data_IF_177004056169
#
_entry.id   IF_177004056169
#
_cell.length_a   1.000
_cell.length_b   1.000
_cell.length_c   1.000
_cell.angle_alpha   90.00
_cell.angle_beta   90.00
_cell.angle_gamma   90.00
#
_symmetry.space_group_name_H-M   'P 1'
#
loop_
_entity.id
_entity.type
_entity.pdbx_description
1 polymer ?
#
# COMPACT_ATOMS: atom_id res chain seq x y z
N UNK A 1 -25.13 -16.34 -21.54
CA UNK A 1 -23.72 -16.19 -21.13
C UNK A 1 -23.61 -15.73 -19.49
N UNK A 2 -22.88 -16.52 -18.51
CA UNK A 2 -22.49 -15.94 -17.49
C UNK A 2 -21.14 -15.39 -17.55
N UNK A 3 -21.42 -13.90 -17.22
CA UNK A 3 -20.69 -12.79 -17.60
C UNK A 3 -18.99 -12.89 -16.16
N UNK A 4 -17.39 -13.36 -17.03
CA UNK A 4 -16.92 -13.63 -16.54
C UNK A 4 -16.29 -12.29 -15.93
N UNK A 5 -16.78 -12.08 -14.60
CA UNK A 5 -15.53 -11.30 -13.70
C UNK A 5 -14.26 -11.83 -13.67
N UNK A 6 -13.51 -11.28 -14.44
CA UNK A 6 -12.01 -10.95 -14.39
C UNK A 6 -11.32 -9.96 -13.43
N UNK A 7 -11.26 -10.63 -12.20
CA UNK A 7 -10.86 -9.36 -11.17
C UNK A 7 -9.14 -10.25 -11.51
N UNK A 8 -8.59 -9.12 -11.18
CA UNK A 8 -6.88 -9.14 -10.94
C UNK A 8 -6.56 -10.30 -10.48
N UNK A 9 -6.51 -11.65 -10.76
CA UNK A 9 -5.48 -12.71 -10.49
C UNK A 9 -4.40 -12.09 -9.53
N UNK A 10 -4.27 -12.97 -8.24
CA UNK A 10 -3.00 -12.28 -7.51
C UNK A 10 -1.49 -12.43 -8.20
N UNK A 11 -1.72 -13.20 -9.38
CA UNK A 11 -0.42 -13.26 -10.46
C UNK A 11 -0.38 -11.71 -10.99
N UNK A 12 -1.21 -11.21 -10.96
CA UNK A 12 -1.57 -9.68 -11.47
C UNK A 12 -0.95 -8.21 -10.16
N UNK A 13 -0.98 -8.94 -9.36
CA UNK A 13 -0.69 -8.14 -8.05
C UNK A 13 0.74 -8.21 -7.60
N UNK A 14 1.03 -9.31 -7.81
CA UNK A 14 2.41 -9.87 -7.72
C UNK A 14 3.55 -8.99 -8.81
N UNK A 15 2.95 -9.09 -9.98
CA UNK A 15 3.90 -8.24 -11.16
C UNK A 15 3.90 -7.24 -10.75
N UNK A 16 3.11 -6.26 -9.95
CA UNK A 16 3.23 -4.60 -9.76
C UNK A 16 4.15 -4.52 -7.94
N UNK A 17 4.63 -5.55 -7.44
CA UNK A 17 5.25 -6.03 -6.70
C UNK A 17 6.91 -6.38 -7.21
N UNK A 18 7.91 -5.41 -7.86
CA UNK A 18 8.63 -5.62 -8.37
C UNK A 18 10.01 -4.48 -7.22
N UNK A 19 11.17 -4.89 -7.12
CA UNK A 19 11.85 -4.32 -6.28
C UNK A 19 11.95 -3.31 -6.13
N UNK A 20 12.25 -2.49 -7.34
CA UNK A 20 12.04 -1.13 -7.63
C UNK A 20 10.98 -0.47 -6.99
N UNK A 21 9.95 -0.48 -7.14
CA UNK A 21 8.33 0.20 -6.33
C UNK A 21 8.84 0.65 -4.93
N UNK A 22 9.72 -0.97 -3.87
CA UNK A 22 9.71 -0.30 -2.60
C UNK A 22 10.81 0.57 -2.39
N UNK A 23 11.53 0.47 -3.64
CA UNK A 23 12.73 1.64 -3.45
C UNK A 23 12.46 2.83 -3.81
N UNK A 24 11.56 3.00 -4.30
CA UNK A 24 10.66 4.50 -4.92
C UNK A 24 9.68 4.84 -3.85
N UNK A 25 9.07 3.83 -3.40
CA UNK A 25 8.74 4.02 -2.05
C UNK A 25 9.26 4.72 -0.84
N UNK A 26 10.30 3.48 -0.67
CA UNK A 26 11.36 4.59 0.48
C UNK A 26 12.22 5.50 0.30
N UNK A 27 12.25 5.98 -0.75
CA UNK A 27 12.95 7.83 -1.77
C UNK A 27 11.65 8.41 -1.13
N UNK A 28 10.41 8.17 -1.71
CA UNK A 28 9.70 9.06 -1.56
C UNK A 28 9.60 9.29 -0.18
N UNK A 29 9.19 8.80 0.78
CA UNK A 29 9.21 8.89 2.21
C UNK A 29 10.60 9.55 2.93
N UNK A 30 11.17 9.17 2.55
CA UNK A 30 12.56 9.88 2.45
C UNK A 30 12.84 11.28 2.41
N UNK A 31 12.25 12.04 1.03
CA UNK A 31 12.51 13.05 0.77
C UNK A 31 11.27 13.60 1.40
N UNK A 32 10.20 12.88 2.05
CA UNK A 32 9.05 13.64 2.60
C UNK A 32 9.66 13.45 3.89
N UNK A 33 10.64 13.23 4.35
CA UNK A 33 11.08 13.68 5.73
C UNK A 33 12.09 14.40 6.11
N UNK A 34 13.05 14.82 4.96
CA UNK A 34 14.13 15.60 4.72
C UNK A 34 13.40 16.81 4.35
N UNK A 35 11.66 17.38 3.73
CA UNK A 35 10.93 18.41 3.51
C UNK A 35 10.16 18.48 4.71
N UNK A 36 9.86 17.75 5.55
CA UNK A 36 9.26 18.01 6.68
C UNK A 36 10.01 18.94 7.99
N UNK A 37 11.64 18.37 7.87
CA UNK A 37 12.61 19.12 8.72
C UNK A 37 13.50 20.51 8.20
N UNK A 38 12.97 20.09 6.69
CA UNK A 38 12.99 21.63 5.89
C UNK A 38 12.15 22.67 6.40
N UNK A 39 10.69 21.96 6.64
CA UNK A 39 9.26 23.09 6.72
C UNK A 39 9.41 23.33 8.00
N UNK A 40 10.22 22.46 9.22
CA UNK A 40 10.03 22.76 10.45
C UNK A 40 10.82 23.94 10.66
N UNK A 41 12.18 23.68 9.77
CA UNK A 41 13.30 24.92 10.22
C UNK A 41 12.83 26.67 10.02
N UNK A 42 12.28 26.21 8.69
CA UNK A 42 11.67 26.98 7.80
C UNK A 42 10.79 27.97 8.96
N UNK A 43 9.73 27.89 9.91
CA UNK A 43 9.05 27.62 10.50
C UNK A 43 9.59 28.35 11.87
N UNK A 44 11.01 27.88 12.13
CA UNK A 44 11.59 28.47 13.43
C UNK A 44 12.83 29.58 13.25
N UNK A 45 12.64 29.42 11.50
CA UNK A 45 13.47 31.31 11.32
C UNK A 45 15.11 30.68 11.50
N UNK A 46 15.30 29.49 11.49
CA UNK A 46 16.47 28.92 11.75
C UNK A 46 17.27 28.63 9.85
N UNK A 47 18.29 28.95 9.92
CA UNK A 47 19.26 28.56 9.00
C UNK A 47 19.19 27.29 8.59
N UNK A 48 18.74 26.45 7.53
CA UNK A 48 18.53 25.21 7.08
C UNK A 48 19.54 24.32 6.97
N UNK A 49 20.75 24.94 6.36
CA UNK A 49 21.81 24.28 6.52
C UNK A 49 22.83 23.94 8.26
N UNK A 50 22.47 24.71 8.69
CA UNK A 50 23.08 24.82 10.21
C UNK A 50 23.37 23.65 11.02
N UNK A 51 22.92 22.50 10.41
CA UNK A 51 23.28 21.02 11.28
C UNK A 51 22.62 19.73 10.10
N UNK A 52 23.61 19.49 9.06
CA UNK A 52 23.07 18.69 8.01
C UNK A 52 22.98 17.01 8.36
N UNK A 53 23.40 16.67 9.15
CA UNK A 53 23.33 15.36 10.25
C UNK A 53 21.72 15.07 10.98
N UNK A 54 21.10 16.34 11.12
CA UNK A 54 19.30 16.18 11.20
C UNK A 54 18.81 16.15 10.06
N UNK A 55 19.40 16.51 8.67
CA UNK A 55 17.78 16.39 7.43
C UNK A 55 18.63 14.65 7.17
N UNK A 56 19.51 13.87 7.35
CA UNK A 56 19.98 12.29 7.42
C UNK A 56 18.76 11.78 8.53
N UNK A 57 18.85 12.30 9.53
CA UNK A 57 18.48 11.49 11.00
C UNK A 57 16.55 11.73 10.57
N UNK A 58 16.27 12.90 10.06
CA UNK A 58 15.02 13.13 9.87
C UNK A 58 14.49 11.83 8.24
N UNK A 59 15.37 12.17 7.41
CA UNK A 59 15.16 11.00 6.00
C UNK A 59 15.41 9.95 6.71
N UNK A 60 16.35 9.00 7.82
CA UNK A 60 15.93 7.93 8.54
C UNK A 60 14.28 7.95 8.95
N UNK A 61 14.07 8.66 9.46
CA UNK A 61 13.02 8.66 10.40
C UNK A 61 11.51 8.86 9.60
N UNK A 62 11.68 9.33 8.39
CA UNK A 62 10.79 9.33 7.55
C UNK A 62 10.26 7.94 6.60
N UNK A 63 11.95 7.45 5.96
CA UNK A 63 11.75 6.29 5.76
C UNK A 63 11.67 4.80 6.64
N UNK A 64 11.83 5.00 7.62
CA UNK A 64 11.11 4.15 9.31
C UNK A 64 9.92 3.99 9.08
N UNK A 65 9.14 5.18 9.09
CA UNK A 65 7.64 5.33 9.13
C UNK A 65 7.01 5.10 8.15
N UNK A 66 7.79 5.49 6.65
CA UNK A 66 7.23 5.02 5.53
C UNK A 66 7.36 3.85 5.57
N UNK A 67 8.15 2.94 5.80
CA UNK A 67 7.85 1.51 6.08
C UNK A 67 7.25 0.42 6.78
N UNK A 68 7.10 1.04 8.27
CA UNK A 68 6.17 1.09 9.14
C UNK A 68 4.30 1.03 8.12
N UNK A 69 4.21 1.64 7.43
CA UNK A 69 2.99 2.48 6.80
C UNK A 69 2.94 1.30 5.54
N UNK A 70 4.00 0.86 5.11
CA UNK A 70 3.65 -0.06 3.63
C UNK A 70 3.64 -1.36 4.43
N UNK A 71 3.87 -1.86 5.43
CA UNK A 71 3.55 -3.11 6.47
C UNK A 71 1.92 -3.59 6.47
N UNK A 72 1.66 -1.73 7.25
CA UNK A 72 0.14 -1.83 7.66
C UNK A 72 -0.72 -1.98 6.22
N UNK A 73 -0.34 -1.16 5.08
CA UNK A 73 -1.30 -1.39 3.80
C UNK A 73 -1.36 -2.49 3.37
N UNK A 74 -0.11 -3.53 3.34
CA UNK A 74 -0.10 -4.76 2.58
C UNK A 74 -0.99 -5.54 3.46
N UNK A 75 -1.01 -5.52 4.74
CA UNK A 75 -1.85 -6.58 5.99
C UNK A 75 -3.36 -6.06 5.08
N UNK A 76 -3.45 -4.53 4.95
CA UNK A 76 -5.10 -4.32 4.75
C UNK A 76 -5.55 -4.91 3.50
N UNK A 77 -4.92 -4.39 2.79
CA UNK A 77 -4.71 -5.58 1.32
C UNK A 77 -5.19 -6.62 0.96
N UNK A 78 -4.04 -7.63 1.85
CA UNK A 78 -4.62 -9.12 2.12
C UNK A 78 -5.47 -9.14 2.91
N UNK A 79 -6.00 -8.70 4.10
CA UNK A 79 -7.61 -8.63 4.51
C UNK A 79 -8.74 -8.73 3.54
N UNK A 80 -8.63 -7.24 2.45
CA UNK A 80 -9.69 -7.09 1.88
C UNK A 80 -9.86 -8.07 -0.05
N UNK A 81 -8.58 -8.71 -0.25
CA UNK A 81 -8.65 -9.43 -1.08
C UNK A 81 -8.63 -11.28 -0.50
N UNK A 82 -8.67 -11.46 0.23
CA UNK A 82 -9.15 -12.78 1.36
C UNK A 82 -10.74 -12.26 1.56
N UNK A 83 -11.56 -11.35 1.88
CA UNK A 83 -12.75 -11.09 1.83
C UNK A 83 -13.88 -10.94 0.24
N UNK A 84 -12.86 -10.70 -0.54
CA UNK A 84 -13.16 -10.55 -2.17
C UNK A 84 -13.27 -12.10 -2.04
N UNK A 85 -12.61 -12.63 -1.64
CA UNK A 85 -12.89 -13.86 -2.07
C UNK A 85 -13.37 -15.21 -2.23
N UNK A 86 -13.77 -14.78 -0.81
CA UNK A 86 -15.14 -15.74 0.38
C UNK A 86 -16.08 -14.88 -0.54
N UNK A 87 -16.41 -13.57 -0.77
CA UNK A 87 -17.61 -13.02 -1.37
C UNK A 87 -17.97 -13.86 -2.85
N UNK A 88 -16.71 -14.03 -3.58
CA UNK A 88 -16.99 -14.43 -5.02
C UNK A 88 -17.44 -15.94 -4.84
N UNK A 89 -16.12 -16.56 -4.03
CA UNK A 89 -17.03 -17.95 -4.01
C UNK A 89 -18.41 -18.33 -3.22
N UNK A 90 -19.51 -17.15 -1.98
CA UNK A 90 -20.35 -17.82 -2.10
C UNK A 90 -21.37 -17.09 -3.56
N UNK A 91 -20.95 -15.98 -4.13
CA UNK A 91 -21.76 -16.02 -5.24
C UNK A 91 -21.79 -16.84 -6.56
N UNK A 92 -20.76 -17.67 -6.36
CA UNK A 92 -20.46 -19.09 -7.25
C UNK A 92 -21.02 -19.95 -7.12
N UNK A 93 -21.19 -20.42 -5.97
CA UNK A 93 -21.77 -21.14 -4.89
C UNK A 93 -23.88 -21.11 -5.45
N UNK A 94 -24.32 -19.68 -5.28
CA UNK A 94 -25.14 -19.94 -5.50
C UNK A 94 -25.71 -19.70 -6.72
N UNK A 95 -25.11 -19.65 -7.92
CA UNK A 95 -25.44 -19.33 -9.29
C UNK A 95 -25.02 -20.71 -9.57
N UNK A 96 -24.18 -21.91 -8.95
CA UNK A 96 -24.29 -23.35 -9.69
C UNK A 96 -24.89 -23.85 -8.80
N UNK A 97 -25.68 -23.77 -7.61
CA UNK A 97 -26.82 -24.52 -7.06
C UNK A 97 -28.23 -23.88 -8.02
N UNK A 98 -28.48 -25.07 -8.28
CA UNK A 98 -29.91 -24.67 -9.58
C UNK A 98 -30.62 -24.87 -8.34
N UNK A 99 -31.50 -23.99 -8.81
CA UNK A 99 -32.82 -23.86 -7.66
C UNK A 99 -33.85 -25.34 -7.65
N UNK A 100 -33.97 -25.73 -6.77
CA UNK A 100 -35.29 -27.06 -6.47
C UNK A 100 -36.06 -26.25 -6.79
N UNK A 101 -37.14 -25.88 -7.94
CA UNK A 101 -37.96 -25.13 -8.33
C UNK A 101 -38.65 -26.40 -8.80
N UNK A 102 -38.86 -27.88 -8.00
CA UNK A 102 -39.77 -28.74 -8.40
C UNK A 102 -40.69 -28.94 -7.78
N UNK A 103 -42.34 -28.26 -8.78
CA UNK A 103 -43.91 -28.05 -8.30
C UNK A 103 -44.28 -27.13 -8.68
#
# INVERSE_FOLDING_TARGET
>A
MPGVINGPSKAATDLTRTPSSLYVELGGWAVAGAFVRTWALGLQQRPVLERPYLHVLFAAGGAGIGYLLSRWETTQLENLETQRDILVRRRMMRVVQPSPHSH
#
